data_IF_379160074154
#
_entry.id   IF_379160074154
#
_cell.length_a   1.000
_cell.length_b   1.000
_cell.length_c   1.000
_cell.angle_alpha   90.00
_cell.angle_beta   90.00
_cell.angle_gamma   90.00
#
_symmetry.space_group_name_H-M   'P 1'
#
loop_
_entity.id
_entity.type
_entity.pdbx_description
1 polymer ?
#
# COMPACT_ATOMS: atom_id res chain seq x y z
N UNK A 1 -4.71 8.72 -25.19
CA UNK A 1 -5.18 9.20 -25.90
C UNK A 1 -4.43 10.27 -26.67
N UNK A 2 -3.36 11.09 -25.65
CA UNK A 2 -2.78 12.19 -26.63
C UNK A 2 -1.58 11.94 -27.09
N UNK A 3 -0.92 10.75 -26.48
CA UNK A 3 0.41 10.44 -27.09
C UNK A 3 0.04 9.28 -28.37
N UNK A 4 -0.86 8.80 -28.52
CA UNK A 4 -1.97 8.01 -29.69
C UNK A 4 -1.91 8.53 -30.98
N UNK A 5 -2.62 9.53 -30.47
CA UNK A 5 -3.51 10.75 -31.52
C UNK A 5 -2.69 11.99 -31.74
N UNK A 6 -1.57 12.36 -30.99
CA UNK A 6 -0.78 13.46 -31.08
C UNK A 6 0.61 13.31 -31.34
N UNK A 7 0.98 12.25 -30.95
CA UNK A 7 2.61 11.69 -30.81
C UNK A 7 3.32 12.72 -29.89
N UNK A 8 2.72 13.38 -29.11
CA UNK A 8 3.05 14.05 -28.00
C UNK A 8 2.42 13.02 -26.33
N UNK A 9 3.63 12.95 -25.75
CA UNK A 9 3.67 12.67 -24.46
C UNK A 9 3.13 14.19 -23.67
N UNK A 10 2.13 13.58 -22.70
CA UNK A 10 1.80 14.34 -21.66
C UNK A 10 2.19 14.13 -20.12
N UNK A 11 2.49 14.61 -19.06
CA UNK A 11 3.13 14.44 -18.03
C UNK A 11 1.31 14.37 -16.92
N UNK A 12 1.30 13.35 -15.96
CA UNK A 12 0.25 12.86 -15.10
C UNK A 12 0.07 14.65 -14.47
N UNK A 13 1.11 15.49 -14.34
CA UNK A 13 1.18 16.77 -13.20
C UNK A 13 0.30 17.58 -14.78
N UNK A 14 0.72 18.10 -15.74
CA UNK A 14 0.40 18.81 -17.16
C UNK A 14 -1.40 18.17 -17.12
N UNK A 15 -1.86 17.05 -17.44
CA UNK A 15 -3.22 16.27 -17.33
C UNK A 15 -4.05 17.09 -15.86
N UNK A 16 -3.24 17.06 -14.71
CA UNK A 16 -4.35 17.43 -13.92
C UNK A 16 -4.20 18.98 -13.83
N UNK A 17 -3.62 19.65 -14.28
CA UNK A 17 -3.56 21.26 -14.63
C UNK A 17 -4.09 21.69 -15.79
N UNK A 18 -4.93 21.04 -16.83
CA UNK A 18 -5.77 21.41 -18.24
C UNK A 18 -6.73 21.62 -17.52
N UNK A 19 -7.45 23.16 -18.24
CA UNK A 19 -8.82 23.46 -17.87
C UNK A 19 -9.69 22.96 -19.23
N UNK A 20 -10.99 22.92 -18.73
CA UNK A 20 -11.46 22.41 -20.14
C UNK A 20 -11.31 23.29 -21.14
N UNK A 21 -11.22 24.29 -21.52
CA UNK A 21 -11.01 24.86 -22.67
C UNK A 21 -9.54 24.21 -23.48
N UNK A 22 -8.48 24.51 -22.68
CA UNK A 22 -6.91 23.61 -22.54
C UNK A 22 -7.18 22.57 -23.36
N UNK A 23 -8.05 21.61 -23.00
CA UNK A 23 -8.32 20.03 -23.24
C UNK A 23 -9.30 20.10 -24.68
N UNK A 24 -9.88 21.24 -24.75
CA UNK A 24 -10.57 21.03 -26.44
C UNK A 24 -9.56 21.45 -27.40
N UNK A 25 -9.10 22.64 -27.12
CA UNK A 25 -7.84 22.74 -27.87
C UNK A 25 -6.54 22.06 -28.34
N UNK A 26 -6.52 21.33 -27.34
CA UNK A 26 -5.23 20.14 -27.48
C UNK A 26 -5.59 18.69 -28.53
N UNK A 27 -6.75 19.15 -29.47
CA UNK A 27 -7.00 17.87 -30.94
C UNK A 27 -7.10 18.58 -31.63
N UNK A 28 -6.83 18.58 -32.78
CA UNK A 28 -7.58 19.41 -34.32
C UNK A 28 -8.64 19.06 -34.75
N UNK A 29 -8.91 17.63 -33.68
CA UNK A 29 -10.23 17.07 -34.33
C UNK A 29 -11.50 17.63 -33.20
N UNK A 30 -12.54 18.15 -33.73
CA UNK A 30 -13.99 18.29 -32.83
C UNK A 30 -14.41 17.47 -31.35
N UNK A 31 -14.36 16.01 -32.44
CA UNK A 31 -14.63 15.25 -31.26
C UNK A 31 -13.76 14.81 -30.60
N UNK A 32 -12.53 14.42 -30.65
CA UNK A 32 -11.13 14.20 -30.06
C UNK A 32 -11.74 15.23 -29.00
N UNK A 33 -11.73 16.61 -29.28
CA UNK A 33 -11.26 17.75 -28.28
C UNK A 33 -12.76 17.76 -27.17
N UNK A 34 -13.53 17.47 -27.78
CA UNK A 34 -15.10 17.06 -26.77
C UNK A 34 -14.77 16.20 -26.02
N UNK A 35 -14.30 15.09 -26.37
CA UNK A 35 -13.93 14.01 -25.30
C UNK A 35 -13.02 14.27 -24.32
N UNK A 36 -12.14 14.56 -24.87
CA UNK A 36 -10.75 15.03 -23.79
C UNK A 36 -11.43 16.23 -22.89
N UNK A 37 -12.10 16.81 -23.57
CA UNK A 37 -13.21 17.97 -22.58
C UNK A 37 -14.06 17.22 -21.25
N UNK A 38 -14.70 15.99 -21.87
CA UNK A 38 -15.73 15.78 -20.66
C UNK A 38 -14.49 14.70 -19.92
N UNK A 39 -13.55 14.13 -20.43
CA UNK A 39 -12.51 13.55 -19.02
C UNK A 39 -11.81 14.32 -17.87
N UNK A 40 -11.54 15.66 -18.59
CA UNK A 40 -10.74 16.34 -18.17
C UNK A 40 -12.05 17.10 -16.86
N UNK A 41 -13.13 17.24 -16.89
CA UNK A 41 -14.39 17.37 -16.06
C UNK A 41 -14.55 16.50 -14.86
N UNK A 42 -14.65 15.16 -15.39
CA UNK A 42 -14.91 14.17 -14.80
C UNK A 42 -13.69 13.75 -13.86
N UNK A 43 -12.35 13.86 -14.23
CA UNK A 43 -11.22 14.03 -13.43
C UNK A 43 -11.38 15.16 -12.35
N UNK A 44 -11.96 16.54 -12.43
CA UNK A 44 -11.93 17.90 -12.13
C UNK A 44 -13.06 17.21 -11.13
N UNK A 45 -14.49 16.19 -11.20
CA UNK A 45 -15.44 15.86 -10.59
C UNK A 45 -15.27 15.11 -9.50
N UNK A 46 -14.33 14.02 -9.97
CA UNK A 46 -14.03 12.90 -9.08
C UNK A 46 -12.85 13.59 -8.30
N UNK A 47 -12.42 14.46 -8.06
CA UNK A 47 -10.97 15.27 -7.57
C UNK A 47 -11.80 15.79 -6.12
N UNK A 48 -12.87 16.53 -6.50
CA UNK A 48 -13.82 17.05 -5.57
C UNK A 48 -14.30 16.02 -4.68
N UNK A 49 -14.80 14.99 -5.30
CA UNK A 49 -15.13 13.50 -4.67
C UNK A 49 -14.73 13.10 -3.77
N UNK A 50 -13.26 12.88 -4.23
CA UNK A 50 -12.32 12.65 -3.41
C UNK A 50 -11.57 13.76 -2.06
N UNK A 51 -12.13 15.00 -2.10
CA UNK A 51 -11.45 16.19 -1.32
C UNK A 51 -13.01 15.96 -0.17
N UNK A 52 -13.79 15.82 -0.65
CA UNK A 52 -15.09 15.78 0.12
C UNK A 52 -15.32 14.59 1.38
N UNK A 53 -14.58 13.49 0.92
CA UNK A 53 -14.38 12.20 1.21
C UNK A 53 -13.87 12.51 2.86
N UNK A 54 -12.70 12.75 2.15
CA UNK A 54 -11.26 13.24 2.85
C UNK A 54 -11.64 14.13 4.13
N UNK A 55 -12.13 15.14 3.77
CA UNK A 55 -12.38 16.24 4.80
C UNK A 55 -14.07 15.72 5.52
N UNK A 56 -14.51 15.19 5.50
CA UNK A 56 -15.79 14.31 6.00
C UNK A 56 -14.95 13.00 7.02
N UNK A 57 -13.80 12.12 6.72
CA UNK A 57 -13.31 10.94 7.28
C UNK A 57 -12.64 11.23 8.15
N UNK A 58 -10.94 12.45 7.69
CA UNK A 58 -10.06 12.79 8.36
C UNK A 58 -10.09 13.16 9.75
N UNK A 59 -10.91 13.66 10.18
CA UNK A 59 -11.43 14.11 11.14
C UNK A 59 -11.88 13.18 12.63
N UNK A 60 -12.58 12.35 11.70
CA UNK A 60 -13.15 10.95 12.59
C UNK A 60 -12.05 9.66 12.80
N UNK A 61 -10.98 9.87 12.02
CA UNK A 61 -10.55 8.97 11.77
C UNK A 61 -8.77 9.74 12.59
N UNK A 62 -8.17 9.47 13.61
CA UNK A 62 -6.96 9.94 13.77
C UNK A 62 -5.66 8.78 13.89
N UNK A 63 -4.59 9.34 13.03
CA UNK A 63 -3.38 8.10 14.15
C UNK A 63 -3.15 7.76 15.47
N UNK A 64 -3.25 6.63 16.23
CA UNK A 64 -3.04 6.26 17.15
C UNK A 64 -1.69 7.10 17.51
N UNK A 65 -0.96 7.71 18.64
CA UNK A 65 0.28 7.58 18.50
C UNK A 65 1.47 7.00 18.11
N UNK A 66 1.49 5.83 18.69
CA UNK A 66 2.47 4.49 17.92
C UNK A 66 2.23 4.39 16.76
N UNK A 67 1.69 4.97 15.94
CA UNK A 67 1.42 4.83 14.54
C UNK A 67 1.96 5.68 13.50
N UNK A 68 1.85 7.01 14.41
CA UNK A 68 2.41 8.44 13.87
C UNK A 68 3.89 7.87 13.11
N UNK A 69 4.68 7.31 14.26
CA UNK A 69 6.30 7.09 13.30
C UNK A 69 5.85 6.68 12.04
N UNK A 70 5.39 6.33 11.25
CA UNK A 70 5.16 5.71 9.76
C UNK A 70 5.35 6.81 9.06
N UNK A 71 4.73 7.97 9.39
CA UNK A 71 5.00 9.13 8.71
C UNK A 71 5.94 9.77 8.87
N UNK A 72 7.58 9.51 9.32
CA UNK A 72 8.59 9.88 9.11
C UNK A 72 9.10 9.14 7.96
N UNK A 73 8.57 8.46 7.80
CA UNK A 73 9.17 7.39 6.57
C UNK A 73 8.95 8.27 4.92
N UNK A 74 9.87 8.26 4.11
CA UNK A 74 9.08 9.07 2.99
C UNK A 74 8.30 7.68 2.07
N UNK A 75 7.31 8.57 1.54
CA UNK A 75 6.34 7.42 0.91
C UNK A 75 4.97 6.88 1.70
N UNK A 76 5.01 7.48 2.95
CA UNK A 76 4.08 7.29 3.64
C UNK A 76 3.53 8.23 3.97
N UNK A 77 2.55 9.01 3.19
CA UNK A 77 1.40 9.98 3.95
C UNK A 77 0.29 9.90 4.88
N UNK A 78 -0.85 10.35 5.64
CA UNK A 78 -1.40 10.70 6.32
C UNK A 78 -2.31 9.53 5.96
N UNK A 79 -2.48 9.72 5.04
CA UNK A 79 -3.91 8.10 4.13
C UNK A 79 -3.69 7.02 4.54
N UNK A 80 -2.24 6.72 3.58
CA UNK A 80 -1.45 5.60 3.72
C UNK A 80 -0.99 4.89 5.36
N UNK A 81 -0.56 5.94 6.41
CA UNK A 81 -0.20 5.40 7.55
C UNK A 81 -1.32 4.91 8.37
N UNK A 82 -2.62 5.51 8.42
CA UNK A 82 -4.29 5.14 8.00
C UNK A 82 -4.86 4.03 7.58
N UNK A 83 -4.51 3.79 6.57
CA UNK A 83 -4.60 2.32 5.95
C UNK A 83 -4.03 1.77 6.95
N UNK A 84 -2.59 1.34 6.50
CA UNK A 84 -1.91 0.38 7.46
C UNK A 84 -1.86 0.39 8.84
N UNK A 85 -2.48 1.46 9.79
CA UNK A 85 -3.12 1.38 11.33
C UNK A 85 -4.38 0.25 11.46
N UNK A 86 -4.83 1.15 10.32
CA UNK A 86 -6.03 0.28 10.36
C UNK A 86 -6.86 -1.56 10.19
N UNK A 87 -5.25 -1.84 9.01
CA UNK A 87 -5.50 -3.33 8.44
C UNK A 87 -4.54 -4.11 9.67
N UNK A 88 -3.63 -3.50 9.84
CA UNK A 88 -2.09 -4.17 11.20
C UNK A 88 -3.18 -4.26 12.19
N UNK A 89 -4.27 -3.14 12.32
CA UNK A 89 -4.85 -3.19 14.06
C UNK A 89 -3.66 -3.18 15.20
N UNK A 90 -4.32 -4.27 15.79
CA UNK A 90 -2.76 -4.36 17.38
C UNK A 90 -1.63 -5.03 16.92
N UNK A 91 -0.68 -3.62 16.77
CA UNK A 91 0.72 -4.43 16.70
C UNK A 91 1.52 -4.83 17.52
N UNK A 92 0.67 -5.96 18.74
CA UNK A 92 1.46 -6.54 19.39
C UNK A 92 0.52 -8.34 18.82
N UNK A 93 -0.28 -8.57 18.09
CA UNK A 93 -0.20 -9.93 17.13
C UNK A 93 0.79 -9.84 15.99
N UNK A 94 1.51 -9.47 16.02
CA UNK A 94 2.92 -9.94 15.20
C UNK A 94 3.50 -10.77 15.83
N UNK A 95 3.69 -10.97 17.57
CA UNK A 95 4.54 -11.60 17.87
C UNK A 95 3.64 -12.74 18.29
N UNK A 96 2.39 -12.94 18.20
CA UNK A 96 1.28 -13.93 18.34
C UNK A 96 1.42 -14.86 17.02
N UNK A 97 1.54 -14.34 16.11
CA UNK A 97 1.95 -15.13 15.22
C UNK A 97 3.21 -16.07 14.65
N UNK A 98 4.15 -15.43 15.56
CA UNK A 98 5.10 -16.37 15.84
C UNK A 98 5.32 -17.65 16.53
N UNK A 99 4.34 -16.69 18.38
CA UNK A 99 4.11 -17.66 19.21
C UNK A 99 3.27 -19.00 18.72
N UNK A 100 2.24 -18.69 17.74
CA UNK A 100 1.56 -19.62 17.26
C UNK A 100 2.12 -20.66 16.01
N UNK A 101 2.55 -20.64 15.40
CA UNK A 101 3.63 -21.15 14.57
C UNK A 101 4.67 -22.23 15.50
N UNK A 102 5.35 -21.87 16.51
CA UNK A 102 5.79 -22.42 17.23
C UNK A 102 4.98 -23.88 17.82
N UNK A 103 4.28 -23.57 17.80
CA UNK A 103 2.72 -24.76 18.46
C UNK A 103 2.22 -25.55 17.74
N UNK A 104 2.42 -25.38 16.81
CA UNK A 104 1.86 -26.25 15.46
C UNK A 104 2.92 -26.52 14.48
N UNK A 105 4.20 -26.19 13.89
CA UNK A 105 5.47 -26.49 13.07
C UNK A 105 6.02 -26.87 13.92
N UNK A 106 6.64 -27.99 14.08
CA UNK A 106 8.19 -28.75 14.58
C UNK A 106 9.13 -27.87 14.25
N UNK A 107 9.39 -27.21 13.03
CA UNK A 107 10.39 -26.58 12.26
C UNK A 107 10.22 -24.85 12.39
N UNK A 108 9.19 -24.52 12.35
CA UNK A 108 8.79 -23.12 13.36
C UNK A 108 9.60 -23.02 14.26
N UNK A 109 9.33 -24.11 15.61
CA UNK A 109 9.64 -24.25 16.90
C UNK A 109 11.63 -24.47 16.90
N UNK A 110 11.98 -25.55 16.05
CA UNK A 110 13.23 -25.93 15.76
C UNK A 110 14.41 -24.43 15.40
N UNK A 111 13.87 -23.64 14.27
CA UNK A 111 14.00 -22.08 13.64
C UNK A 111 14.15 -21.39 15.05
N UNK A 112 12.86 -20.94 15.71
CA UNK A 112 12.85 -20.19 17.22
C UNK A 112 13.78 -20.64 17.96
N UNK A 113 14.55 -22.07 18.36
CA UNK A 113 14.95 -22.54 19.23
C UNK A 113 16.55 -21.82 18.70
N UNK A 114 16.89 -22.06 17.35
CA UNK A 114 18.09 -21.86 17.04
C UNK A 114 18.56 -20.54 17.24
N UNK A 115 17.63 -19.07 16.37
CA UNK A 115 17.72 -18.03 17.10
C UNK A 115 17.73 -17.77 18.70
N UNK A 116 16.77 -18.00 19.58
CA UNK A 116 17.01 -17.31 20.74
C UNK A 116 18.14 -18.01 21.25
N UNK A 117 19.18 -19.32 21.18
CA UNK A 117 20.39 -19.46 21.73
C UNK A 117 21.30 -18.47 20.93
N UNK A 118 20.68 -17.79 19.95
CA UNK A 118 22.01 -16.87 19.83
C UNK A 118 21.46 -15.42 20.28
N UNK A 119 20.48 -15.48 21.02
CA UNK A 119 19.87 -13.80 21.34
C UNK A 119 18.71 -13.91 22.61
N UNK A 120 17.65 -13.63 22.29
CA UNK A 120 16.74 -13.95 23.13
C UNK A 120 15.40 -13.76 22.78
N UNK A 121 14.26 -14.53 23.51
CA UNK A 121 13.06 -15.04 23.66
C UNK A 121 12.26 -14.14 22.66
N UNK A 122 11.99 -12.71 22.96
CA UNK A 122 11.16 -11.90 22.15
C UNK A 122 11.44 -11.67 20.67
N UNK A 123 13.15 -11.60 20.60
CA UNK A 123 13.67 -11.50 19.14
C UNK A 123 13.62 -12.45 18.43
N UNK A 124 13.92 -13.78 18.78
CA UNK A 124 13.48 -15.00 17.97
C UNK A 124 12.01 -14.94 17.44
N UNK A 125 11.16 -14.64 18.61
CA UNK A 125 9.45 -14.92 18.34
C UNK A 125 9.18 -13.62 16.90
N UNK A 126 9.88 -12.66 17.17
CA UNK A 126 9.36 -11.35 16.25
C UNK A 126 10.66 -11.65 14.62
N UNK A 127 11.43 -12.15 14.85
CA UNK A 127 11.74 -12.95 13.80
C UNK A 127 11.01 -14.26 13.00
N UNK A 128 11.00 -14.84 13.57
CA UNK A 128 9.94 -16.05 13.34
C UNK A 128 8.83 -15.32 13.12
N UNK A 129 7.77 -14.48 13.24
CA UNK A 129 6.76 -13.63 12.80
C UNK A 129 7.20 -12.82 11.52
N UNK A 130 8.40 -12.22 11.45
CA UNK A 130 8.57 -11.56 10.22
C UNK A 130 8.54 -12.50 8.79
N UNK A 131 9.59 -13.55 9.38
CA UNK A 131 9.46 -14.99 8.44
C UNK A 131 8.18 -14.93 7.85
N UNK A 132 7.15 -15.09 8.65
CA UNK A 132 6.02 -15.58 8.26
C UNK A 132 5.13 -14.36 7.42
N UNK A 133 5.55 -13.37 7.92
CA UNK A 133 4.70 -12.28 6.68
C UNK A 133 5.68 -11.84 6.01
N UNK A 134 6.83 -12.32 5.30
CA UNK A 134 7.37 -12.32 3.99
C UNK A 134 7.07 -13.89 3.31
N UNK A 135 6.98 -14.57 4.00
CA UNK A 135 6.41 -15.69 2.77
C UNK A 135 4.75 -15.56 2.67
N UNK A 136 4.16 -14.98 3.42
CA UNK A 136 2.58 -14.77 2.83
C UNK A 136 2.79 -13.29 1.83
N UNK A 137 3.59 -12.22 1.76
CA UNK A 137 3.47 -11.39 0.69
C UNK A 137 4.44 -12.81 -0.53
N UNK A 138 4.91 -13.45 -0.46
CA UNK A 138 5.91 -13.93 -2.08
C UNK A 138 4.88 -15.04 -2.14
N UNK A 139 4.32 -15.89 -1.50
CA UNK A 139 3.04 -16.71 -1.67
C UNK A 139 1.52 -16.07 -2.92
N UNK A 140 1.34 -14.88 -1.49
CA UNK A 140 0.52 -14.01 -2.69
C UNK A 140 1.14 -13.56 -3.80
N UNK A 141 2.42 -12.81 -4.12
CA UNK A 141 2.75 -12.29 -5.66
C UNK A 141 3.46 -13.03 -6.46
N UNK A 142 3.22 -14.45 -5.50
CA UNK A 142 3.64 -15.13 -6.77
C UNK A 142 2.87 -16.16 -7.24
N UNK A 143 1.47 -16.56 -6.71
CA UNK A 143 0.70 -17.16 -6.79
C UNK A 143 1.49 -18.98 -6.20
N UNK A 144 2.02 -19.15 -5.42
CA UNK A 144 2.73 -20.30 -5.05
C UNK A 144 2.58 -20.81 -3.20
N UNK A 145 2.23 -21.81 -3.61
CA UNK A 145 1.87 -22.75 -1.91
C UNK A 145 2.80 -22.22 -0.79
N UNK A 146 2.51 -22.74 0.21
CA UNK A 146 3.64 -22.78 1.12
C UNK A 146 5.27 -23.64 1.16
N UNK A 147 5.98 -23.08 0.71
CA UNK A 147 7.33 -23.81 0.94
C UNK A 147 8.13 -23.49 2.06
N UNK A 148 8.18 -25.02 3.60
CA UNK A 148 8.46 -24.55 4.23
C UNK A 148 9.59 -24.42 5.07
N UNK A 149 11.05 -25.23 3.75
CA UNK A 149 11.57 -25.56 3.63
C UNK A 149 12.73 -24.22 2.91
N UNK A 150 12.37 -23.59 1.99
CA UNK A 150 12.10 -21.92 2.01
C UNK A 150 12.38 -21.07 2.80
N UNK A 151 11.31 -21.11 4.01
CA UNK A 151 11.16 -20.40 4.79
C UNK A 151 12.40 -20.75 6.31
N UNK A 152 12.40 -22.12 6.44
CA UNK A 152 12.97 -22.24 7.65
C UNK A 152 14.46 -23.28 7.50
N UNK A 153 14.60 -23.23 6.22
CA UNK A 153 15.94 -23.58 5.52
C UNK A 153 17.02 -22.82 5.77
#
# INVERSE_FOLDING_TARGET
MVDRCCGRRISVNQIKQLTPADATALFSDVQLGFTTRCHVETIGFLTQQIRSIEKAVLPKVSLRPEVEILLTMPGIGKILGLTIMLEVGDIRRFAQAGNFAIRYSPRAKAFHQRKRAKTNNVIATKALANKLARASFYMLRDQSAFDEKRLYG
#
